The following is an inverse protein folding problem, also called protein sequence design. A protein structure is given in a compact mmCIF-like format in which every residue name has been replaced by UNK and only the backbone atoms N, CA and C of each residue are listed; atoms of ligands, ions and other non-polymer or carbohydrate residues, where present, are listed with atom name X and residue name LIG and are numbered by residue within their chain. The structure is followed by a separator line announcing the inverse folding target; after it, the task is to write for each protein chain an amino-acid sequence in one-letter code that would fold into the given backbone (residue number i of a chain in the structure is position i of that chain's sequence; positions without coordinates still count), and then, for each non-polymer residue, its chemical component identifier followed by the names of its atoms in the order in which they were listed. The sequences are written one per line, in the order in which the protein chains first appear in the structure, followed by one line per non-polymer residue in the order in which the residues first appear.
data_IF_853250142032
#
_entry.id   IF_853250142032
#
_cell.length_a   1.000
_cell.length_b   1.000
_cell.length_c   1.000
_cell.angle_alpha   90.00
_cell.angle_beta   90.00
_cell.angle_gamma   90.00
#
_symmetry.space_group_name_H-M   'P 1'
#
loop_
_entity.id
_entity.type
_entity.pdbx_description
1 polymer ?
#
# COMPACT_ATOMS: atom_id res chain seq x y z
N UNK A 1 10.50 0.73 10.10
CA UNK A 1 10.53 0.15 9.29
C UNK A 1 9.02 -0.84 8.82
N UNK A 2 8.60 -0.19 7.71
CA UNK A 2 7.33 -0.83 7.33
C UNK A 2 7.13 -2.49 7.09
N UNK A 3 7.38 -2.91 8.09
CA UNK A 3 6.66 -4.80 8.05
C UNK A 3 6.22 -5.51 7.07
N UNK A 4 5.16 -4.49 6.99
CA UNK A 4 4.19 -5.61 5.64
C UNK A 4 4.47 -4.93 4.32
N UNK A 5 5.08 -3.94 3.86
CA UNK A 5 5.66 -3.60 2.46
C UNK A 5 5.80 -4.86 1.58
N UNK A 6 6.67 -5.80 2.04
CA UNK A 6 7.22 -7.09 1.75
C UNK A 6 6.63 -7.81 1.47
N UNK A 7 4.94 -8.25 1.87
CA UNK A 7 3.73 -8.88 1.59
C UNK A 7 3.33 -8.51 0.53
N UNK A 8 3.16 -6.51 0.63
CA UNK A 8 2.56 -6.42 -0.81
C UNK A 8 3.36 -6.45 -2.38
N UNK A 9 4.40 -7.18 -2.28
CA UNK A 9 5.66 -6.79 -3.44
C UNK A 9 4.54 -7.25 -4.95
N UNK A 10 3.69 -7.70 -4.90
CA UNK A 10 2.79 -8.31 -6.19
C UNK A 10 1.91 -7.30 -5.85
N UNK A 11 1.31 -6.16 -5.19
CA UNK A 11 0.58 -5.22 -5.79
C UNK A 11 1.40 -4.00 -5.94
N UNK A 12 2.13 -3.70 -5.44
CA UNK A 12 3.35 -2.85 -5.64
C UNK A 12 3.84 -2.37 -7.10
N UNK A 13 4.12 -4.31 -7.52
CA UNK A 13 4.39 -4.77 -9.16
C UNK A 13 3.36 -4.61 -10.29
N UNK A 14 2.01 -5.05 -9.23
CA UNK A 14 0.97 -4.37 -10.30
C UNK A 14 0.89 -3.01 -10.73
N UNK A 15 0.87 -2.09 -9.35
CA UNK A 15 0.70 -0.33 -9.39
C UNK A 15 1.83 -0.37 -10.74
N UNK A 16 2.95 -0.89 -10.77
CA UNK A 16 4.29 -0.14 -11.54
C UNK A 16 4.98 0.42 -10.44
N UNK A 17 5.23 0.19 -9.33
CA UNK A 17 5.81 0.99 -8.08
C UNK A 17 6.51 -0.22 -7.87
N UNK A 18 7.97 0.27 -7.67
CA UNK A 18 9.05 -0.55 -7.00
C UNK A 18 9.71 0.41 -6.39
N UNK A 19 9.61 0.65 -5.00
CA UNK A 19 10.81 1.41 -4.07
C UNK A 19 11.96 0.87 -3.65
N UNK A 20 13.36 1.38 -4.26
CA UNK A 20 14.43 0.91 -4.00
C UNK A 20 14.91 1.76 -3.18
N UNK A 21 14.48 3.10 -2.94
CA UNK A 21 15.02 3.84 -1.60
C UNK A 21 14.51 3.47 -0.56
N UNK A 22 15.06 4.05 0.97
CA UNK A 22 14.01 4.24 2.08
C UNK A 22 13.05 5.75 2.07
N UNK A 23 13.23 6.46 1.21
CA UNK A 23 12.14 7.39 1.04
C UNK A 23 11.14 7.20 0.61
N UNK A 24 11.42 6.19 -0.82
CA UNK A 24 10.22 6.30 -1.74
C UNK A 24 9.68 5.01 -0.71
N UNK A 25 10.16 3.87 -0.33
CA UNK A 25 9.70 2.94 0.69
C UNK A 25 8.57 4.07 1.94
N UNK A 26 8.66 4.75 2.26
CA UNK A 26 8.10 5.63 3.03
C UNK A 26 6.90 6.60 2.23
N UNK A 27 6.88 6.66 1.17
CA UNK A 27 5.92 7.41 0.39
C UNK A 27 5.16 6.08 0.19
N UNK A 28 5.58 4.94 -0.51
CA UNK A 28 4.23 3.93 -0.46
C UNK A 28 3.72 3.40 0.69
N UNK A 29 4.50 3.56 1.89
CA UNK A 29 3.77 2.80 3.19
C UNK A 29 3.13 4.18 3.54
N UNK A 30 3.04 5.52 3.32
CA UNK A 30 2.19 6.58 3.65
C UNK A 30 0.68 6.34 2.61
N UNK A 31 1.34 6.15 1.01
CA UNK A 31 0.08 6.09 0.39
C UNK A 31 -0.69 5.12 0.40
N UNK A 32 -0.23 3.41 1.35
CA UNK A 32 -0.86 2.64 1.67
C UNK A 32 -1.88 2.76 2.51
N UNK A 33 -1.23 3.47 3.80
CA UNK A 33 -2.47 3.67 5.41
C UNK A 33 -3.32 4.55 4.48
N UNK A 34 -3.21 5.87 4.00
CA UNK A 34 -4.10 6.91 3.61
C UNK A 34 -5.30 6.13 2.70
N UNK A 35 -4.94 4.93 1.94
CA UNK A 35 -5.74 4.19 0.74
C UNK A 35 -6.84 3.07 1.89
N UNK A 36 -6.11 3.16 2.86
CA UNK A 36 -7.55 2.23 4.02
C UNK A 36 -7.16 3.16 4.95
N UNK A 37 -7.21 4.54 4.55
CA UNK A 37 -7.66 5.49 6.11
C UNK A 37 -7.04 4.89 7.46
N UNK A 38 -5.94 4.85 7.65
CA UNK A 38 -5.20 4.31 8.79
C UNK A 38 -3.74 4.98 8.84
N UNK A 39 -3.77 6.42 8.21
CA UNK A 39 -2.84 7.12 8.09
C UNK A 39 -1.79 7.37 9.68
N UNK A 40 -2.67 7.53 10.62
CA UNK A 40 -1.60 7.67 12.09
C UNK A 40 -1.37 6.46 12.90
N UNK A 41 -1.82 5.09 12.70
CA UNK A 41 -1.81 4.19 13.08
C UNK A 41 -0.66 3.26 12.88
N UNK A 42 -0.95 2.19 13.86
CA UNK A 42 0.56 1.57 13.75
C UNK A 42 0.44 0.70 12.69
N UNK A 43 1.98 -0.35 12.32
CA UNK A 43 1.87 -0.86 11.12
C UNK A 43 1.25 -2.12 10.98
N UNK A 44 1.33 -3.03 12.43
CA UNK A 44 0.35 -4.42 12.38
C UNK A 44 -1.08 -4.06 11.98
N UNK A 45 -1.85 -2.62 13.06
CA UNK A 45 -3.46 -3.09 12.72
C UNK A 45 -3.28 -1.95 11.02
N UNK A 46 -2.86 -1.64 10.22
CA UNK A 46 -2.54 -0.96 8.91
C UNK A 46 -2.49 -2.40 8.10
N UNK A 47 -1.82 -3.32 8.62
CA UNK A 47 -1.39 -4.34 7.80
C UNK A 47 -3.05 -5.39 8.27
N UNK A 48 -3.36 -5.37 9.15
CA UNK A 48 -4.57 -6.60 9.20
C UNK A 48 -6.15 -5.40 8.46
N UNK A 49 -5.70 -4.03 8.56
CA UNK A 49 -6.97 -4.00 7.30
C UNK A 49 -6.30 -3.88 5.84
N UNK A 50 -5.35 -3.68 5.54
CA UNK A 50 -4.58 -4.13 4.15
C UNK A 50 -5.60 -5.77 3.98
N UNK A 51 -5.12 -6.84 4.71
CA UNK A 51 -5.82 -8.19 4.90
C UNK A 51 -6.97 -7.94 4.20
N UNK A 52 -7.77 -7.38 5.25
CA UNK A 52 -9.13 -7.79 5.27
C UNK A 52 -9.55 -6.88 3.55
N UNK A 53 -9.29 -6.20 3.13
CA UNK A 53 -9.08 -5.21 1.80
C UNK A 53 -8.38 -6.48 0.93
N UNK A 54 -7.28 -7.01 1.13
CA UNK A 54 -7.61 -7.88 -0.01
C UNK A 54 -8.37 -9.22 0.05
N UNK A 55 -9.02 -9.47 0.90
CA UNK A 55 -10.12 -10.59 0.78
C UNK A 55 -11.24 -10.29 0.48
N UNK A 56 -11.41 -8.50 -0.29
CA UNK A 56 -12.81 -8.07 -0.93
C UNK A 56 -12.53 -8.45 -2.20
N UNK A 57 -13.73 -8.78 -2.69
CA UNK A 57 -13.54 -8.68 -4.48
C UNK A 57 -12.67 -7.64 -5.28
N UNK A 58 -12.71 -6.84 -4.56
CA UNK A 58 -11.73 -5.40 -5.57
C UNK A 58 -10.84 -5.30 -4.81
N UNK A 59 -10.84 -5.38 -3.71
CA UNK A 59 -10.00 -4.90 -2.82
C UNK A 59 -8.10 -4.91 -3.20
N UNK A 60 -8.17 -5.59 -4.07
CA UNK A 60 -6.39 -5.69 -4.97
C UNK A 60 -6.40 -4.81 -5.57
N UNK A 61 -7.79 -4.73 -6.46
CA UNK A 61 -7.36 -3.58 -7.59
C UNK A 61 -7.62 -2.29 -6.96
N UNK A 62 -8.52 -2.17 -5.56
CA UNK A 62 -8.45 -0.87 -5.06
C UNK A 62 -6.74 -0.23 -4.56
N UNK A 63 -6.21 -1.25 -4.02
CA UNK A 63 -5.09 -0.74 -3.52
C UNK A 63 -3.91 -0.74 -4.61
N UNK A 64 -4.07 -1.35 -5.78
CA UNK A 64 -3.36 -1.09 -7.26
C UNK A 64 -3.40 0.40 -7.37
N UNK A 65 -4.76 0.71 -8.11
CA UNK A 65 -5.27 1.88 -8.69
C UNK A 65 -5.10 2.92 -7.65
N UNK A 66 -5.41 2.92 -6.68
CA UNK A 66 -5.21 3.55 -5.02
C UNK A 66 -3.61 4.51 -5.35
N UNK A 67 -2.65 3.16 -5.33
CA UNK A 67 -1.34 3.56 -5.34
C UNK A 67 -1.03 3.82 -6.47
N UNK A 68 -1.37 3.61 -7.95
CA UNK A 68 -0.89 4.05 -8.80
C UNK A 68 -1.03 5.72 -9.21
N UNK A 69 -2.58 6.09 -8.57
CA UNK A 69 -3.28 7.44 -8.60
C UNK A 69 -1.89 8.26 -7.73
N UNK A 70 -2.17 7.75 -6.69
CA UNK A 70 -1.22 8.87 -5.01
C UNK A 70 0.51 8.69 -5.81
N UNK A 71 0.91 7.88 -6.48
CA UNK A 71 2.34 7.62 -6.34
C UNK A 71 2.76 8.01 -7.45
N UNK A 72 1.77 7.73 -8.65
CA UNK A 72 2.37 8.07 -10.37
C UNK A 72 1.37 9.06 -11.12
N UNK A 73 0.37 9.40 -10.04
CA UNK A 73 -0.27 10.64 -10.88
C UNK A 73 -0.63 10.10 -12.13
N UNK A 74 -1.91 10.04 -12.26
CA UNK A 74 -2.87 9.65 -13.24
C UNK A 74 -3.81 11.29 -14.18
#
# INVERSE_FOLDING_TARGET
MSCYLRHCGKIMEKAGVTPSSKEERRKVDMAMREIVGLAETKCPEVWKEIKKVLQEPDGEERLVTGLRHKLLGS
#
